data_IF_979254125722
#
_entry.id   IF_979254125722
#
_cell.length_a   1.000
_cell.length_b   1.000
_cell.length_c   1.000
_cell.angle_alpha   90.00
_cell.angle_beta   90.00
_cell.angle_gamma   90.00
#
_symmetry.space_group_name_H-M   'P 1'
#
loop_
_entity.id
_entity.type
_entity.pdbx_description
1 polymer ?
#
# COMPACT_ATOMS: atom_id res chain seq x y z
N UNK A 1 -79.54 -47.08 3.56
CA UNK A 1 -79.12 -45.77 3.06
C UNK A 1 -78.34 -45.91 2.37
N UNK A 2 -78.77 -46.05 0.86
CA UNK A 2 -78.00 -46.16 -1.14
C UNK A 2 -76.43 -46.39 -0.27
N UNK A 3 -75.60 -47.24 -0.85
CA UNK A 3 -74.87 -47.71 -2.12
C UNK A 3 -73.88 -46.75 -2.96
N UNK A 4 -72.86 -47.82 -4.30
CA UNK A 4 -72.48 -47.13 -5.24
C UNK A 4 -71.01 -46.43 -5.23
N UNK A 5 -70.27 -46.53 -6.10
CA UNK A 5 -69.77 -47.68 -6.28
C UNK A 5 -68.10 -47.09 -7.28
N UNK A 6 -67.27 -47.78 -7.20
CA UNK A 6 -65.98 -47.56 -8.07
C UNK A 6 -65.93 -47.08 -9.11
N UNK A 7 -64.20 -45.85 -9.28
CA UNK A 7 -63.79 -46.01 -10.37
C UNK A 7 -62.80 -44.97 -10.80
N UNK A 8 -61.36 -45.19 -10.65
CA UNK A 8 -61.02 -44.95 -11.91
C UNK A 8 -60.46 -42.99 -11.75
N UNK A 9 -59.09 -42.37 -11.55
CA UNK A 9 -58.52 -41.32 -12.31
C UNK A 9 -57.36 -41.65 -12.15
N UNK A 10 -56.58 -41.17 -13.07
CA UNK A 10 -54.51 -41.62 -13.25
C UNK A 10 -54.84 -39.69 -13.30
N UNK A 11 -53.61 -39.55 -13.04
CA UNK A 11 -53.36 -38.10 -12.95
C UNK A 11 -51.81 -37.85 -13.20
N UNK A 12 -51.50 -37.86 -14.36
CA UNK A 12 -50.06 -37.33 -14.98
C UNK A 12 -49.71 -36.38 -14.06
N UNK A 13 -48.45 -36.71 -13.25
CA UNK A 13 -47.30 -35.69 -12.71
C UNK A 13 -45.75 -36.30 -13.93
N UNK A 14 -46.09 -35.21 -14.55
CA UNK A 14 -44.93 -34.40 -15.58
C UNK A 14 -43.55 -34.66 -14.51
N UNK A 15 -42.53 -36.02 -14.93
CA UNK A 15 -41.32 -35.74 -14.47
C UNK A 15 -40.79 -34.56 -15.59
N UNK A 16 -40.41 -33.63 -14.81
CA UNK A 16 -39.63 -31.97 -15.35
C UNK A 16 -38.50 -32.91 -15.21
N UNK A 17 -37.93 -33.49 -16.33
CA UNK A 17 -36.40 -33.72 -16.49
C UNK A 17 -35.61 -31.97 -16.01
N UNK A 18 -35.27 -32.36 -15.41
CA UNK A 18 -34.19 -30.95 -14.43
C UNK A 18 -33.15 -31.55 -15.33
N UNK A 19 -32.81 -30.61 -16.60
CA UNK A 19 -31.71 -30.78 -17.73
C UNK A 19 -30.88 -29.75 -16.61
N UNK A 20 -29.38 -30.44 -15.96
CA UNK A 20 -28.51 -30.26 -14.82
C UNK A 20 -27.80 -29.30 -16.08
N UNK A 21 -28.24 -27.75 -15.79
CA UNK A 21 -27.15 -26.72 -16.41
C UNK A 21 -25.70 -27.19 -16.50
N UNK A 22 -25.08 -27.46 -17.15
CA UNK A 22 -23.05 -27.12 -16.37
C UNK A 22 -22.99 -26.05 -15.67
N UNK A 23 -22.38 -26.45 -14.51
CA UNK A 23 -22.12 -25.24 -14.16
C UNK A 23 -21.55 -24.45 -14.58
N UNK A 24 -22.30 -23.11 -14.54
CA UNK A 24 -21.65 -22.03 -15.02
C UNK A 24 -20.03 -21.77 -14.75
N UNK A 25 -19.50 -21.28 -15.88
CA UNK A 25 -17.98 -21.26 -15.88
C UNK A 25 -17.30 -20.41 -15.01
N UNK A 26 -16.62 -21.05 -13.54
CA UNK A 26 -16.26 -20.57 -12.66
C UNK A 26 -15.82 -19.51 -13.82
N UNK A 27 -15.95 -18.00 -13.17
CA UNK A 27 -15.35 -16.92 -13.87
C UNK A 27 -13.79 -17.11 -12.86
N UNK A 28 -13.19 -17.53 -13.54
CA UNK A 28 -11.42 -17.59 -13.52
C UNK A 28 -11.40 -16.26 -12.74
N UNK A 29 -10.72 -16.22 -11.79
CA UNK A 29 -10.47 -14.08 -11.46
C UNK A 29 -9.18 -14.71 -12.60
N UNK A 30 -9.09 -13.54 -13.79
CA UNK A 30 -7.98 -13.31 -14.42
C UNK A 30 -7.27 -12.92 -14.16
N UNK A 31 -6.20 -14.11 -13.62
CA UNK A 31 -4.70 -13.60 -13.39
C UNK A 31 -4.16 -12.48 -13.73
N UNK A 32 -4.01 -11.45 -13.33
CA UNK A 32 -3.42 -10.02 -13.65
C UNK A 32 -2.00 -10.20 -13.87
N UNK A 33 -1.13 -9.85 -14.63
CA UNK A 33 0.08 -9.90 -14.95
C UNK A 33 0.68 -8.65 -15.32
N UNK A 34 1.92 -8.40 -14.28
CA UNK A 34 2.89 -7.31 -14.41
C UNK A 34 3.55 -7.10 -14.28
N UNK A 35 4.89 -5.94 -15.01
CA UNK A 35 6.13 -6.06 -14.84
C UNK A 35 6.38 -5.23 -13.54
N UNK A 36 7.31 -5.75 -12.89
CA UNK A 36 7.99 -4.73 -11.59
C UNK A 36 9.40 -4.01 -12.12
N UNK A 37 9.46 -2.55 -11.74
CA UNK A 37 10.12 -1.93 -12.16
C UNK A 37 10.78 -1.32 -10.61
N UNK A 38 12.25 -0.95 -11.16
CA UNK A 38 13.02 -0.70 -9.42
C UNK A 38 14.38 -0.55 -9.85
N UNK A 39 15.33 -1.05 -9.12
CA UNK A 39 16.88 -0.09 -8.86
C UNK A 39 17.40 -1.46 -8.41
N UNK A 40 18.80 -1.02 -8.84
CA UNK A 40 19.36 -2.73 -7.90
C UNK A 40 20.77 -1.33 -6.37
N UNK A 41 20.66 -1.42 -5.42
CA UNK A 41 22.06 -0.81 -4.86
C UNK A 41 22.43 -1.77 -4.32
N UNK A 42 23.96 -1.88 -4.86
CA UNK A 42 24.83 -2.81 -4.09
C UNK A 42 23.49 -4.98 -4.55
N UNK A 43 23.65 -5.03 -3.23
CA UNK A 43 23.01 -6.40 -2.73
C UNK A 43 21.78 -6.27 -2.83
N UNK A 44 20.77 -5.23 -2.55
CA UNK A 44 19.32 -4.62 -2.42
C UNK A 44 18.55 -4.19 -3.38
N UNK A 45 17.66 -5.15 -4.03
CA UNK A 45 16.79 -4.48 -5.45
C UNK A 45 15.75 -3.91 -4.19
N UNK A 46 15.59 -2.27 -4.55
CA UNK A 46 14.32 -1.56 -4.27
C UNK A 46 13.38 -1.89 -5.60
N UNK A 47 12.04 -2.12 -5.19
CA UNK A 47 11.13 -2.34 -6.44
C UNK A 47 10.48 -1.14 -6.04
N UNK A 48 9.91 -0.36 -6.88
CA UNK A 48 9.93 1.17 -6.58
C UNK A 48 8.17 1.13 -7.47
N UNK A 49 8.28 0.84 -8.57
CA UNK A 49 7.04 1.09 -9.14
C UNK A 49 6.57 -0.46 -10.09
N UNK A 50 5.47 -0.47 -10.87
CA UNK A 50 4.72 -1.60 -11.66
C UNK A 50 3.94 -1.30 -12.76
N UNK A 51 3.64 -1.87 -13.60
CA UNK A 51 2.70 -1.66 -14.73
C UNK A 51 2.51 -3.20 -15.28
N UNK A 52 0.65 -3.33 -15.65
CA UNK A 52 0.15 -4.14 -16.14
C UNK A 52 0.56 -4.38 -17.49
N UNK A 53 0.62 -5.65 -17.78
CA UNK A 53 1.20 -6.47 -18.96
C UNK A 53 -0.16 -7.30 -19.56
N UNK A 54 -0.25 -7.34 -21.23
CA UNK A 54 -1.47 -8.06 -21.99
C UNK A 54 -0.32 -9.40 -21.72
N UNK A 55 -1.16 -10.65 -21.55
CA UNK A 55 -0.59 -12.16 -21.66
C UNK A 55 -1.93 -12.67 -22.23
N UNK A 56 -1.54 -13.52 -23.06
CA UNK A 56 -2.32 -14.83 -23.63
C UNK A 56 -1.56 -15.63 -23.15
N UNK A 57 -3.45 -16.63 -22.63
CA UNK A 57 -3.03 -18.23 -21.99
C UNK A 57 -3.37 -18.95 -23.34
N UNK A 58 -2.05 -19.98 -23.85
CA UNK A 58 -1.99 -20.73 -24.59
C UNK A 58 -1.32 -21.99 -24.23
N UNK A 59 -2.73 -23.37 -24.52
CA UNK A 59 -1.89 -24.66 -24.09
C UNK A 59 -1.68 -24.25 -23.22
N UNK A 60 -2.22 -23.81 -21.82
CA UNK A 60 -2.10 -23.57 -20.35
C UNK A 60 -0.70 -22.94 -20.10
N UNK A 61 0.25 -22.62 -20.61
CA UNK A 61 1.09 -21.62 -20.70
C UNK A 61 0.90 -20.13 -20.77
N UNK A 62 1.55 -19.43 -20.09
CA UNK A 62 1.10 -17.58 -19.93
C UNK A 62 2.09 -17.38 -20.94
N UNK A 63 1.64 -16.65 -21.82
CA UNK A 63 2.73 -15.78 -23.11
C UNK A 63 2.26 -14.74 -23.31
N UNK A 64 3.18 -13.47 -22.37
CA UNK A 64 3.38 -12.39 -22.54
C UNK A 64 3.64 -12.33 -23.72
N UNK A 65 2.51 -11.09 -24.00
CA UNK A 65 2.87 -10.59 -25.34
C UNK A 65 3.97 -9.33 -25.22
N UNK A 66 4.85 -9.76 -26.18
CA UNK A 66 6.61 -9.19 -26.19
C UNK A 66 6.40 -8.11 -26.54
N UNK A 67 5.69 -7.51 -27.77
CA UNK A 67 5.33 -6.05 -28.68
C UNK A 67 4.78 -5.00 -27.29
N UNK A 68 3.94 -5.77 -26.73
CA UNK A 68 3.36 -4.71 -25.81
C UNK A 68 4.31 -4.26 -24.74
N UNK A 69 4.92 -4.92 -24.26
CA UNK A 69 6.13 -5.40 -22.96
C UNK A 69 6.84 -4.06 -23.75
N UNK A 70 7.52 -4.26 -24.67
CA UNK A 70 9.02 -3.26 -25.53
C UNK A 70 8.38 -1.68 -25.30
N UNK A 71 6.79 -1.94 -26.18
CA UNK A 71 6.12 -0.19 -26.16
C UNK A 71 6.14 0.42 -24.97
N UNK A 72 5.29 -0.58 -23.94
CA UNK A 72 5.60 -0.02 -22.72
C UNK A 72 6.80 0.11 -21.43
N UNK A 73 7.56 -0.09 -21.97
CA UNK A 73 8.74 -0.19 -21.87
C UNK A 73 9.56 0.80 -21.98
N UNK A 74 9.75 1.61 -23.22
CA UNK A 74 9.90 2.38 -23.66
C UNK A 74 9.09 3.74 -23.73
N UNK A 75 8.07 3.24 -23.14
CA UNK A 75 7.71 4.60 -22.35
C UNK A 75 8.03 5.23 -20.72
N UNK A 76 7.70 3.92 -20.25
CA UNK A 76 8.09 4.07 -18.86
C UNK A 76 9.82 4.42 -18.94
N UNK A 77 10.77 4.30 -20.04
CA UNK A 77 12.17 4.52 -19.78
C UNK A 77 12.30 5.93 -20.22
N UNK A 78 11.26 6.75 -20.58
CA UNK A 78 11.59 8.15 -21.10
C UNK A 78 11.03 9.23 -19.60
N UNK A 79 10.12 8.48 -18.64
CA UNK A 79 9.74 9.35 -17.66
C UNK A 79 10.67 8.97 -16.36
N UNK A 80 11.26 7.50 -16.45
CA UNK A 80 12.08 6.77 -15.66
C UNK A 80 13.00 5.99 -15.98
N UNK A 81 14.03 7.17 -16.12
CA UNK A 81 15.46 6.39 -16.82
C UNK A 81 16.71 5.84 -16.03
N UNK A 82 16.45 5.94 -14.65
CA UNK A 82 17.17 5.18 -13.94
C UNK A 82 16.70 3.79 -13.32
N UNK A 83 14.82 3.22 -14.13
CA UNK A 83 14.76 2.15 -13.69
C UNK A 83 14.71 1.21 -14.34
N UNK A 84 14.72 -0.19 -13.99
CA UNK A 84 15.00 -1.45 -15.03
C UNK A 84 13.81 -2.49 -14.15
N UNK A 85 13.68 -3.29 -15.47
CA UNK A 85 12.89 -3.99 -14.59
C UNK A 85 13.23 -5.23 -14.27
N UNK A 86 13.15 -5.75 -13.12
CA UNK A 86 13.87 -6.86 -12.35
C UNK A 86 12.73 -7.62 -12.14
N UNK A 87 11.78 -7.79 -12.99
CA UNK A 87 10.69 -9.28 -12.39
C UNK A 87 9.69 -8.85 -12.90
N UNK A 88 8.65 -9.54 -12.23
CA UNK A 88 6.81 -9.72 -12.95
C UNK A 88 6.29 -10.44 -11.64
N UNK A 89 5.34 -9.91 -11.51
CA UNK A 89 4.04 -9.82 -10.31
C UNK A 89 2.96 -10.71 -11.42
N UNK A 90 2.23 -11.68 -10.44
CA UNK A 90 0.91 -12.10 -10.93
C UNK A 90 -0.26 -11.83 -9.43
N UNK A 91 -1.77 -12.04 -9.60
CA UNK A 91 -2.22 -12.12 -8.57
C UNK A 91 -2.57 -13.59 -8.56
N UNK A 92 -2.96 -14.54 -7.21
CA UNK A 92 -3.46 -15.59 -7.20
C UNK A 92 -2.90 -16.27 -5.46
N UNK A 93 -2.51 -17.98 -6.11
CA UNK A 93 -2.49 -18.52 -4.55
C UNK A 93 -1.39 -18.70 -4.33
N UNK A 94 -0.35 -19.78 -3.92
CA UNK A 94 0.18 -20.26 -3.91
C UNK A 94 1.16 -20.39 -5.36
N UNK A 95 2.83 -20.26 -5.29
CA UNK A 95 3.23 -20.54 -6.93
C UNK A 95 2.80 -21.90 -7.54
N UNK A 96 2.58 -21.58 -8.46
CA UNK A 96 2.29 -22.77 -9.43
C UNK A 96 3.34 -23.18 -10.30
N UNK A 97 3.53 -24.09 -11.04
CA UNK A 97 4.59 -24.61 -11.93
C UNK A 97 4.17 -24.09 -13.44
N UNK A 98 3.11 -22.93 -13.96
CA UNK A 98 2.75 -22.67 -14.86
C UNK A 98 3.61 -21.02 -15.01
N UNK A 99 3.31 -20.67 -13.61
CA UNK A 99 3.84 -19.38 -13.47
C UNK A 99 5.37 -19.00 -14.13
N UNK A 100 5.54 -17.71 -14.48
CA UNK A 100 6.12 -16.93 -15.30
C UNK A 100 7.72 -16.76 -14.32
N UNK A 101 8.64 -17.87 -14.46
CA UNK A 101 10.14 -17.74 -14.11
C UNK A 101 10.80 -16.33 -14.61
N UNK A 102 11.38 -15.65 -13.42
CA UNK A 102 11.90 -14.74 -13.83
C UNK A 102 12.90 -14.38 -12.66
N UNK A 103 13.81 -13.44 -12.73
CA UNK A 103 14.62 -12.81 -11.69
C UNK A 103 13.99 -12.51 -10.01
N UNK A 104 12.90 -12.18 -10.09
CA UNK A 104 12.11 -11.52 -9.18
C UNK A 104 10.61 -12.20 -9.54
N UNK A 105 9.92 -12.75 -8.69
CA UNK A 105 8.68 -13.14 -9.16
C UNK A 105 7.71 -12.45 -7.88
N UNK A 106 6.51 -11.99 -7.92
CA UNK A 106 6.08 -11.66 -6.68
C UNK A 106 4.56 -11.99 -7.20
N UNK A 107 3.93 -12.95 -5.74
CA UNK A 107 2.66 -13.08 -6.02
C UNK A 107 1.76 -12.55 -5.21
N UNK A 108 0.48 -11.65 -5.63
CA UNK A 108 -0.25 -11.17 -4.62
C UNK A 108 -1.56 -12.08 -4.41
N UNK A 109 -1.81 -12.27 -3.40
CA UNK A 109 -3.40 -13.34 -2.73
C UNK A 109 -4.26 -11.88 -2.35
N UNK A 110 -4.95 -11.41 -3.59
CA UNK A 110 -6.47 -10.55 -3.06
C UNK A 110 -7.36 -11.13 -2.36
N UNK A 111 -7.54 -12.69 -2.55
CA UNK A 111 -8.04 -13.58 -1.37
C UNK A 111 -8.10 -13.59 0.12
N UNK A 112 -6.61 -13.82 0.65
CA UNK A 112 -6.40 -13.93 2.12
C UNK A 112 -7.04 -13.51 2.81
N UNK A 113 -7.35 -13.92 4.43
CA UNK A 113 -8.35 -13.40 5.50
C UNK A 113 -6.88 -13.20 6.16
N UNK A 114 -5.74 -13.01 6.00
CA UNK A 114 -4.62 -13.08 7.18
C UNK A 114 -4.73 -11.40 7.46
N UNK A 115 -4.13 -11.22 8.43
CA UNK A 115 -3.82 -9.81 8.78
C UNK A 115 -2.18 -9.12 8.35
N UNK A 116 -1.55 -10.31 7.84
CA UNK A 116 -0.25 -9.78 7.17
C UNK A 116 -0.61 -9.56 5.81
N UNK A 117 0.47 -8.32 5.24
CA UNK A 117 0.71 -8.21 3.99
C UNK A 117 0.27 -9.66 2.90
N UNK A 118 -0.39 -9.55 2.07
CA UNK A 118 -0.90 -10.74 1.00
C UNK A 118 0.32 -10.77 -0.16
N UNK A 119 1.10 -10.57 0.03
CA UNK A 119 2.42 -10.61 -1.11
C UNK A 119 3.70 -11.50 -0.31
N UNK A 120 3.64 -12.57 -1.46
CA UNK A 120 5.21 -13.05 -1.70
C UNK A 120 6.04 -12.75 -2.52
N UNK A 121 7.13 -13.06 -2.37
CA UNK A 121 8.59 -12.51 -3.07
C UNK A 121 9.20 -13.80 -3.06
N UNK A 122 9.50 -14.73 -4.97
CA UNK A 122 10.29 -15.24 -5.11
C UNK A 122 11.33 -15.23 -5.77
N UNK A 123 12.63 -15.86 -5.74
CA UNK A 123 13.56 -15.64 -6.56
C UNK A 123 13.40 -17.13 -7.43
N UNK A 124 13.79 -17.27 -8.93
CA UNK A 124 13.67 -18.61 -9.51
C UNK A 124 15.39 -19.06 -9.09
N UNK A 125 15.24 -20.15 -8.72
CA UNK A 125 16.64 -21.18 -8.44
C UNK A 125 16.31 -22.44 -9.32
N UNK A 126 16.96 -22.34 -10.14
CA UNK A 126 17.98 -23.94 -10.82
C UNK A 126 18.83 -24.91 -9.74
N UNK A 127 17.84 -26.09 -9.63
CA UNK A 127 18.61 -26.82 -8.41
C UNK A 127 18.25 -28.50 -9.18
N UNK A 128 19.31 -29.48 -8.87
CA UNK A 128 19.13 -30.81 -9.78
C UNK A 128 18.25 -31.42 -8.55
N UNK A 129 17.15 -31.79 -9.64
CA UNK A 129 16.33 -32.82 -8.54
C UNK A 129 15.99 -34.62 -9.31
N UNK A 130 16.81 -35.55 -8.51
CA UNK A 130 16.68 -36.46 -9.77
C UNK A 130 17.57 -36.70 -10.53
N UNK A 131 18.45 -35.95 -10.97
CA UNK A 131 19.04 -35.97 -12.10
C UNK A 131 18.80 -34.73 -13.19
N UNK A 132 17.73 -34.16 -13.23
CA UNK A 132 16.88 -33.37 -14.02
C UNK A 132 16.87 -32.35 -13.24
N UNK A 133 17.76 -30.40 -13.85
CA UNK A 133 17.31 -29.59 -13.55
C UNK A 133 15.97 -29.23 -13.50
N UNK A 134 15.75 -28.56 -12.44
CA UNK A 134 14.40 -28.30 -12.43
C UNK A 134 14.47 -26.96 -12.27
N UNK A 135 13.67 -25.85 -12.58
CA UNK A 135 13.67 -24.48 -11.91
C UNK A 135 12.64 -24.47 -10.67
N UNK A 136 13.11 -23.93 -9.37
CA UNK A 136 12.23 -23.63 -8.15
C UNK A 136 12.04 -22.58 -7.27
N UNK A 137 11.02 -22.18 -7.22
CA UNK A 137 10.68 -21.13 -6.39
C UNK A 137 11.30 -20.86 -5.23
N UNK A 138 12.28 -19.97 -4.61
CA UNK A 138 13.01 -19.72 -3.20
C UNK A 138 12.24 -18.09 -2.87
N UNK A 139 11.43 -18.17 -1.35
CA UNK A 139 11.21 -17.33 -1.10
C UNK A 139 11.89 -16.63 -0.34
N UNK A 140 11.72 -15.45 -0.71
CA UNK A 140 12.61 -13.97 -0.27
C UNK A 140 11.64 -13.41 0.62
N UNK A 141 12.61 -13.01 1.63
CA UNK A 141 11.99 -12.33 2.65
C UNK A 141 12.28 -10.32 2.09
N UNK A 142 11.20 -9.68 2.44
CA UNK A 142 11.21 -8.27 2.05
C UNK A 142 11.34 -7.35 3.06
N UNK A 143 11.45 -6.21 3.06
CA UNK A 143 11.21 -4.96 3.64
C UNK A 143 10.29 -3.84 3.19
N UNK A 144 9.28 -3.32 3.51
CA UNK A 144 8.42 -1.95 3.14
C UNK A 144 9.39 -0.98 3.47
N UNK A 145 9.64 -0.57 2.19
CA UNK A 145 10.35 1.16 2.09
C UNK A 145 9.01 2.13 2.15
N UNK A 146 8.99 2.88 3.06
CA UNK A 146 8.11 3.93 3.22
C UNK A 146 8.62 5.84 2.70
N UNK A 147 8.54 5.65 1.54
CA UNK A 147 9.08 7.00 1.20
C UNK A 147 8.08 8.42 1.54
N UNK A 148 8.72 9.11 1.52
CA UNK A 148 8.05 10.87 2.12
C UNK A 148 7.50 11.53 0.89
N UNK A 149 6.82 10.88 0.02
CA UNK A 149 6.05 11.78 -0.63
C UNK A 149 4.58 11.60 -1.39
N UNK A 150 3.52 11.52 -0.34
CA UNK A 150 2.62 12.40 -0.29
C UNK A 150 1.86 13.12 0.61
N UNK A 151 2.02 14.77 0.05
CA UNK A 151 1.23 15.61 0.27
C UNK A 151 1.10 16.36 1.81
N UNK A 152 1.40 17.71 2.19
CA UNK A 152 1.98 17.85 3.39
C UNK A 152 0.93 17.64 4.90
N UNK A 153 -0.46 18.00 4.08
CA UNK A 153 -2.06 18.19 4.85
C UNK A 153 -2.13 16.45 5.50
N UNK A 154 -1.60 15.35 4.42
CA UNK A 154 -1.76 14.12 4.70
C UNK A 154 -1.06 13.79 5.59
N UNK A 155 0.35 13.70 5.08
CA UNK A 155 1.70 13.58 5.92
C UNK A 155 1.74 13.57 7.32
N UNK A 156 0.94 14.78 8.30
CA UNK A 156 0.78 14.68 9.49
C UNK A 156 -0.02 13.95 10.28
N UNK A 157 -1.00 13.84 9.75
CA UNK A 157 -1.87 12.63 9.83
C UNK A 157 -1.82 10.73 10.24
N UNK A 158 -0.94 11.00 8.67
CA UNK A 158 -0.03 9.29 8.31
C UNK A 158 0.57 9.48 9.55
N UNK A 159 1.81 10.20 9.57
CA UNK A 159 2.74 10.17 10.47
C UNK A 159 2.25 9.69 12.03
N UNK A 160 1.70 9.90 12.11
CA UNK A 160 0.86 9.72 13.49
C UNK A 160 0.71 8.26 13.68
N UNK A 161 -0.69 8.43 12.35
CA UNK A 161 -1.09 6.71 12.72
C UNK A 161 -0.06 5.88 11.94
N UNK A 162 0.75 6.03 11.53
CA UNK A 162 1.58 5.11 10.97
C UNK A 162 2.87 4.82 12.02
N UNK A 163 2.93 5.91 12.56
CA UNK A 163 4.04 5.75 14.36
C UNK A 163 3.35 5.00 15.11
N UNK A 164 1.56 5.08 14.92
CA UNK A 164 1.04 4.55 16.50
C UNK A 164 0.89 2.69 15.92
N UNK A 165 0.94 2.47 14.43
CA UNK A 165 0.37 1.33 14.23
C UNK A 165 2.04 0.22 14.26
N UNK A 166 3.07 1.24 14.34
CA UNK A 166 4.70 0.48 14.04
C UNK A 166 4.69 0.18 15.63
N UNK A 167 3.92 0.91 16.43
CA UNK A 167 4.26 0.99 17.95
C UNK A 167 3.56 -0.45 18.23
N UNK A 168 2.08 -0.42 17.85
CA UNK A 168 1.32 -1.18 18.04
C UNK A 168 2.11 -2.94 17.52
N UNK A 169 2.52 -2.74 16.15
CA UNK A 169 2.92 -3.80 15.67
C UNK A 169 4.35 -4.66 16.33
N UNK A 170 5.06 -3.15 17.08
CA UNK A 170 6.27 -3.77 17.43
C UNK A 170 5.99 -4.31 18.98
N UNK A 171 4.78 -3.71 19.58
CA UNK A 171 3.97 -4.13 20.93
C UNK A 171 3.61 -5.45 20.81
N UNK A 172 3.30 -6.29 19.20
CA UNK A 172 2.95 -7.28 19.37
C UNK A 172 4.25 -8.44 20.04
N UNK A 173 4.73 -7.80 18.87
CA UNK A 173 6.04 -8.78 18.20
C UNK A 173 7.06 -8.89 19.59
N UNK A 174 7.16 -7.49 20.54
CA UNK A 174 8.06 -8.01 21.85
C UNK A 174 6.85 -8.56 22.47
N UNK A 175 5.86 -9.19 22.50
CA UNK A 175 5.08 -10.05 23.28
C UNK A 175 5.22 -11.14 22.97
N UNK A 176 4.96 -11.49 21.53
CA UNK A 176 5.34 -13.03 21.26
C UNK A 176 6.71 -13.51 22.01
N UNK A 177 7.78 -12.59 21.59
CA UNK A 177 9.19 -12.73 22.23
C UNK A 177 9.73 -13.10 23.48
N UNK A 178 8.42 -11.96 24.24
CA UNK A 178 8.50 -12.25 25.60
C UNK A 178 8.24 -13.80 26.65
N UNK A 179 7.46 -14.24 25.88
CA UNK A 179 7.10 -15.46 25.60
C UNK A 179 8.27 -16.75 25.54
N UNK A 180 8.99 -16.50 25.02
CA UNK A 180 10.10 -17.22 24.08
C UNK A 180 11.51 -16.77 24.47
N UNK A 181 12.04 -16.38 25.68
CA UNK A 181 13.48 -16.48 26.34
C UNK A 181 14.03 -15.06 25.69
N UNK A 182 13.74 -14.14 26.26
CA UNK A 182 14.45 -12.66 25.27
C UNK A 182 16.10 -12.49 26.27
N UNK A 183 16.83 -13.22 26.47
CA UNK A 183 18.20 -12.57 27.15
C UNK A 183 18.74 -11.63 26.02
N UNK A 184 18.65 -12.05 25.10
CA UNK A 184 19.82 -10.93 24.52
C UNK A 184 19.06 -10.03 23.44
N UNK A 185 17.69 -9.82 23.51
CA UNK A 185 17.21 -8.52 23.25
C UNK A 185 17.17 -7.63 24.39
N UNK A 186 17.04 -8.01 25.43
CA UNK A 186 16.48 -7.25 26.80
C UNK A 186 18.06 -6.38 26.97
N UNK A 187 19.03 -7.44 26.72
CA UNK A 187 20.52 -6.71 26.79
C UNK A 187 20.88 -5.45 25.71
N UNK A 188 20.00 -5.56 24.81
CA UNK A 188 20.28 -4.21 24.08
C UNK A 188 19.67 -3.09 24.04
N UNK A 189 18.55 -3.23 25.12
CA UNK A 189 17.90 -1.86 25.64
C UNK A 189 19.09 -1.22 26.57
N UNK A 190 18.49 0.26 26.32
CA UNK A 190 18.14 1.35 25.46
C UNK A 190 19.59 1.04 24.40
N UNK A 191 18.76 0.73 23.13
CA UNK A 191 19.84 0.77 21.66
C UNK A 191 20.66 2.45 21.70
N UNK A 192 20.14 3.29 22.12
CA UNK A 192 21.04 4.64 21.95
C UNK A 192 21.01 5.35 23.09
N UNK A 193 22.23 4.86 24.03
CA UNK A 193 22.05 6.21 25.44
C UNK A 193 23.16 6.61 25.40
N UNK A 194 23.88 7.26 24.60
CA UNK A 194 25.22 8.16 24.52
C UNK A 194 24.75 9.20 25.04
N UNK A 195 26.01 9.80 25.40
CA UNK A 195 25.99 11.04 25.70
C UNK A 195 26.06 12.12 24.87
N UNK A 196 26.75 11.59 23.00
CA UNK A 196 26.85 12.14 21.92
C UNK A 196 25.28 12.30 21.40
N UNK A 197 24.47 11.21 21.37
CA UNK A 197 23.49 10.82 21.12
C UNK A 197 22.19 12.40 21.26
N UNK A 198 22.42 12.18 23.23
CA UNK A 198 21.94 13.43 23.48
C UNK A 198 22.16 14.70 23.37
N UNK A 199 23.35 15.00 23.23
CA UNK A 199 23.73 16.66 22.55
C UNK A 199 23.08 16.72 21.32
N UNK A 200 22.95 15.89 20.52
CA UNK A 200 22.55 15.74 19.29
C UNK A 200 21.12 16.38 19.19
N UNK A 201 20.54 15.27 19.67
CA UNK A 201 19.10 15.07 19.78
C UNK A 201 18.40 16.82 20.62
N UNK A 202 19.25 17.47 21.44
CA UNK A 202 18.41 18.63 22.18
C UNK A 202 18.54 19.56 21.17
N UNK A 203 20.10 19.56 20.43
CA UNK A 203 20.30 20.57 19.23
C UNK A 203 19.26 20.37 18.05
N UNK A 204 18.60 19.14 17.86
CA UNK A 204 17.76 19.25 17.09
C UNK A 204 16.50 19.79 17.37
N UNK A 205 16.36 19.58 19.04
CA UNK A 205 14.75 19.89 19.36
C UNK A 205 15.17 21.56 19.60
N UNK A 206 16.16 22.10 20.16
CA UNK A 206 16.48 22.96 19.96
C UNK A 206 16.44 23.92 18.74
N UNK A 207 16.22 23.61 17.86
CA UNK A 207 16.23 24.37 16.09
C UNK A 207 14.72 24.05 15.56
N UNK A 208 14.27 22.82 15.98
CA UNK A 208 12.67 22.92 15.68
C UNK A 208 12.02 23.94 16.55
N UNK A 209 11.89 24.23 17.95
CA UNK A 209 11.42 24.87 18.94
C UNK A 209 11.50 26.32 18.26
N UNK A 210 12.96 27.26 18.09
CA UNK A 210 13.17 28.26 17.11
C UNK A 210 12.34 28.62 16.28
N UNK A 211 12.59 27.70 14.82
CA UNK A 211 11.76 27.84 14.22
C UNK A 211 10.55 27.87 14.02
N UNK A 212 9.92 26.94 15.11
CA UNK A 212 8.44 26.72 15.53
C UNK A 212 7.87 28.32 16.14
N UNK A 213 8.71 29.02 17.35
CA UNK A 213 8.35 30.31 18.11
C UNK A 213 8.68 31.15 16.83
N UNK A 214 9.89 30.97 15.95
CA UNK A 214 9.63 32.12 14.78
C UNK A 214 8.47 32.34 14.41
N UNK A 215 8.23 31.34 13.74
CA UNK A 215 6.94 31.30 12.79
C UNK A 215 5.46 31.15 13.57
N UNK A 216 5.39 31.30 15.05
CA UNK A 216 4.53 31.65 15.73
C UNK A 216 4.31 33.46 16.07
N UNK A 217 5.66 34.11 15.97
CA UNK A 217 5.79 35.81 16.21
C UNK A 217 5.56 36.01 14.90
N UNK A 218 5.62 35.34 13.86
CA UNK A 218 5.34 35.81 12.59
C UNK A 218 4.15 35.80 12.16
N UNK A 219 3.32 34.71 13.04
CA UNK A 219 1.90 34.99 12.68
C UNK A 219 1.20 35.89 13.66
N UNK A 220 1.52 36.24 14.58
CA UNK A 220 1.37 37.28 15.48
C UNK A 220 1.31 38.47 15.24
N UNK A 221 2.79 38.77 14.35
CA UNK A 221 2.70 40.27 14.24
C UNK A 221 1.83 40.10 12.77
N UNK A 222 1.52 39.02 11.96
CA UNK A 222 0.45 39.91 10.98
C UNK A 222 -0.63 39.41 11.28
N UNK A 223 -1.34 38.75 12.74
CA UNK A 223 -2.59 39.15 12.73
C UNK A 223 -2.96 40.56 13.51
N UNK A 224 -1.81 40.80 14.44
CA UNK A 224 -1.56 42.41 14.76
C UNK A 224 -1.87 43.23 13.77
N UNK A 225 -1.24 43.54 12.61
CA UNK A 225 -1.40 44.04 11.78
C UNK A 225 -2.52 44.27 10.86
N UNK A 226 -3.27 43.01 10.90
CA UNK A 226 -4.69 43.21 10.49
C UNK A 226 -5.56 43.68 11.37
N UNK A 227 -5.41 43.09 12.53
CA UNK A 227 -6.03 44.10 14.16
C UNK A 227 -6.11 45.19 13.59
N UNK A 228 -4.92 46.44 13.40
CA UNK A 228 -4.36 47.19 13.45
C UNK A 228 -5.05 48.08 12.12
N UNK A 229 -4.91 47.46 11.19
CA UNK A 229 -6.03 47.72 9.95
C UNK A 229 -7.75 47.51 10.16
N UNK A 230 -7.99 46.98 10.54
CA UNK A 230 -9.20 46.66 10.75
C UNK A 230 -9.38 48.07 11.66
N UNK A 231 -8.79 48.41 12.90
CA UNK A 231 -8.66 49.44 13.97
C UNK A 231 -8.76 50.85 13.05
N UNK A 232 -8.13 51.30 12.52
CA UNK A 232 -8.23 52.46 11.84
C UNK A 232 -9.19 52.52 11.07
N UNK A 233 -9.10 51.56 10.21
CA UNK A 233 -10.90 51.96 9.27
C UNK A 233 -12.08 52.26 10.19
N UNK A 234 -12.20 51.25 11.49
CA UNK A 234 -13.42 51.58 11.80
C UNK A 234 -12.98 52.96 13.16
N UNK A 235 -12.31 53.50 13.07
CA UNK A 235 -11.93 54.45 14.04
C UNK A 235 -11.94 55.84 13.24
N UNK A 236 -11.54 55.74 11.82
CA UNK A 236 -11.50 56.95 11.04
C UNK A 236 -12.66 57.49 10.43
N UNK A 237 -14.26 56.22 11.03
CA UNK A 237 -15.64 56.71 10.40
C UNK A 237 -15.56 56.91 11.80
N UNK A 238 -15.19 56.95 12.89
CA UNK A 238 -16.25 58.09 13.79
C UNK A 238 -15.50 59.76 13.72
N UNK A 239 -14.68 59.87 12.95
CA UNK A 239 -13.72 61.39 12.88
C UNK A 239 -14.59 62.04 12.56
N UNK A 240 -15.33 61.28 11.41
CA UNK A 240 -16.23 62.15 10.06
C UNK A 240 -17.10 62.71 11.03
N UNK A 241 -17.88 62.08 11.63
CA UNK A 241 -19.46 61.89 12.08
C UNK A 241 -19.66 62.78 13.37
N UNK A 242 -18.22 63.70 14.17
CA UNK A 242 -17.73 64.89 14.84
C UNK A 242 -17.41 66.01 14.40
N UNK A 243 -16.87 66.05 12.91
CA UNK A 243 -17.14 67.48 12.59
C UNK A 243 -17.79 68.11 11.79
N UNK A 244 -19.04 67.54 11.72
CA UNK A 244 -20.15 67.68 11.19
C UNK A 244 -21.37 68.65 11.56
N UNK A 245 -21.22 69.07 13.22
CA UNK A 245 -22.20 68.86 14.09
C UNK A 245 -22.01 70.47 14.46
N UNK A 246 -21.53 71.17 14.01
CA UNK A 246 -20.56 72.63 14.16
C UNK A 246 -21.50 74.16 13.43
N UNK A 247 -22.26 73.23 12.20
CA UNK A 247 -22.82 74.41 11.12
C UNK A 247 -24.18 74.21 10.75
N UNK A 248 -25.19 74.79 12.23
CA UNK A 248 -26.65 74.71 11.93
C UNK A 248 -26.61 76.72 12.20
N UNK A 249 -26.18 77.81 12.33
CA UNK A 249 -27.18 78.59 12.94
C UNK A 249 -27.84 79.42 12.19
#
# INVERSE_FOLDING_TARGET
MAAAASQTGGSSGMEVDGAILPPPPSIRASSVIGALIGKQEGRNIKVMNSFELLSHTMEQKIIIDKEYYYTREEQFKQVFKELECWGWYTTGGPPDPLDIHSLLFLKLNPMTKDTDLPISVFESVIDIINGEATMLFAELTYTLATEEAEGIELHMAKHLITQHRTIKMLCSRVKLILEYEAYALCHCLPVLSTDKFKTDFYHQCNDVELMAYLGTVTKTCNTMSQLVNKFNVLNDRQGIGRRMRGLFF
#
